data_IF_183046129595
#
_entry.id   IF_183046129595
#
_cell.length_a   1.000
_cell.length_b   1.000
_cell.length_c   1.000
_cell.angle_alpha   90.00
_cell.angle_beta   90.00
_cell.angle_gamma   90.00
#
_symmetry.space_group_name_H-M   'P 1'
#
loop_
_entity.id
_entity.type
_entity.pdbx_description
1 polymer ?
#
# COMPACT_ATOMS: atom_id res chain seq x y z
N UNK A 1 48.88 9.15 14.57
CA UNK A 1 48.29 10.00 14.96
C UNK A 1 47.33 11.01 13.50
N UNK A 2 48.39 11.43 12.30
CA UNK A 2 47.55 12.09 11.23
C UNK A 2 46.04 11.07 10.63
N UNK A 3 46.69 9.79 10.18
CA UNK A 3 45.07 8.93 10.06
C UNK A 3 44.24 8.82 10.85
N UNK A 4 44.21 8.57 12.15
CA UNK A 4 42.96 8.81 13.19
C UNK A 4 42.35 10.12 13.29
N UNK A 5 42.83 11.30 13.06
CA UNK A 5 42.62 12.70 12.78
C UNK A 5 41.67 12.90 11.57
N UNK A 6 41.54 12.23 10.50
CA UNK A 6 41.27 12.10 9.16
C UNK A 6 40.01 11.21 9.73
N UNK A 7 40.15 10.07 9.91
CA UNK A 7 38.98 9.01 10.33
C UNK A 7 37.90 9.14 11.06
N UNK A 8 38.27 10.36 12.42
CA UNK A 8 37.64 11.09 12.83
C UNK A 8 36.96 12.65 12.42
N UNK A 9 37.26 13.20 11.60
CA UNK A 9 36.53 14.09 10.90
C UNK A 9 35.95 13.56 9.90
N UNK A 10 36.21 12.43 9.13
CA UNK A 10 35.40 11.95 8.13
C UNK A 10 33.66 11.37 9.13
N UNK A 11 34.15 10.62 10.27
CA UNK A 11 33.42 10.07 11.08
C UNK A 11 32.18 11.25 12.02
N UNK A 12 32.88 12.45 11.84
CA UNK A 12 32.14 13.21 12.58
C UNK A 12 31.22 14.25 11.36
N UNK A 13 31.76 14.36 10.26
CA UNK A 13 30.51 14.56 8.79
C UNK A 13 29.55 13.63 8.33
N UNK A 14 29.79 12.33 8.82
CA UNK A 14 29.05 11.50 8.27
C UNK A 14 28.02 11.40 9.61
N UNK A 15 28.14 11.41 10.91
CA UNK A 15 27.12 11.36 12.04
C UNK A 15 26.52 12.96 11.98
N UNK A 16 27.10 14.05 11.44
CA UNK A 16 26.15 15.31 10.54
C UNK A 16 25.26 15.02 10.03
N UNK A 17 25.85 14.76 8.66
CA UNK A 17 24.40 13.97 7.54
C UNK A 17 23.88 13.62 8.01
N UNK A 18 24.01 12.40 8.92
CA UNK A 18 22.80 11.28 9.56
C UNK A 18 22.20 11.91 10.29
N UNK A 19 22.51 13.18 11.14
CA UNK A 19 21.30 13.85 12.47
C UNK A 19 20.66 14.42 10.72
N UNK A 20 21.40 15.28 10.05
CA UNK A 20 20.81 16.25 8.88
C UNK A 20 19.40 15.32 8.09
N UNK A 21 19.66 14.25 7.93
CA UNK A 21 18.81 13.14 7.30
C UNK A 21 17.56 13.02 7.95
N UNK A 22 18.23 12.47 9.20
CA UNK A 22 17.05 12.21 10.24
C UNK A 22 16.37 13.38 10.51
N UNK A 23 16.47 14.51 10.57
CA UNK A 23 15.41 15.80 10.71
C UNK A 23 14.93 15.98 10.19
N UNK A 24 15.25 15.87 8.25
CA UNK A 24 15.33 16.24 7.26
C UNK A 24 13.65 15.70 6.64
N UNK A 25 13.88 13.95 6.82
CA UNK A 25 12.98 12.96 6.58
C UNK A 25 11.92 12.94 7.13
N UNK A 26 10.40 12.84 6.42
CA UNK A 26 9.22 13.00 6.53
C UNK A 26 9.06 12.30 7.81
N UNK A 27 8.37 12.25 8.75
CA UNK A 27 7.59 11.77 9.68
C UNK A 27 5.93 10.95 9.07
N UNK A 28 5.55 11.65 8.17
CA UNK A 28 4.30 11.39 7.82
C UNK A 28 4.67 10.88 6.30
N UNK A 29 4.54 9.55 6.17
CA UNK A 29 4.39 9.19 4.30
C UNK A 29 2.92 9.59 3.81
N UNK A 30 2.85 10.11 2.95
CA UNK A 30 1.84 10.25 2.14
C UNK A 30 1.50 9.76 0.77
N UNK A 31 1.32 8.81 -0.14
CA UNK A 31 1.41 8.69 -1.35
C UNK A 31 -0.01 8.23 -1.95
N UNK A 32 -0.14 8.71 -3.18
CA UNK A 32 -1.55 7.74 -3.99
C UNK A 32 -0.49 8.02 -5.10
N UNK A 33 -1.29 6.93 -6.29
CA UNK A 33 -1.48 6.77 -7.57
C UNK A 33 -2.63 6.64 -8.29
N UNK A 34 -2.67 6.93 -9.15
CA UNK A 34 -4.12 7.06 -10.39
C UNK A 34 -3.82 6.40 -11.71
N UNK A 35 -5.17 5.51 -11.64
CA UNK A 35 -5.05 5.22 -13.33
C UNK A 35 -6.18 5.23 -13.76
N UNK A 36 -7.25 5.57 -14.92
CA UNK A 36 -8.20 4.86 -15.90
C UNK A 36 -8.17 3.98 -15.98
N UNK A 37 -9.67 3.25 -15.84
CA UNK A 37 -9.98 1.88 -16.08
C UNK A 37 -11.25 1.75 -17.06
N UNK A 38 -11.58 1.11 -18.11
CA UNK A 38 -12.29 0.93 -19.24
C UNK A 38 -13.39 0.31 -18.65
N UNK A 39 -13.64 0.44 -17.87
CA UNK A 39 -14.94 -0.42 -16.90
C UNK A 39 -15.14 0.12 -16.23
N UNK A 40 -17.45 -0.29 -15.99
CA UNK A 40 -18.10 0.32 -15.22
C UNK A 40 -18.05 0.87 -14.26
N UNK A 41 -17.82 1.51 -13.34
CA UNK A 41 -17.33 1.68 -11.45
C UNK A 41 -17.91 0.74 -10.67
N UNK A 42 -19.20 0.11 -11.22
CA UNK A 42 -19.53 -0.79 -10.08
C UNK A 42 -18.62 -1.90 -10.05
N UNK A 43 -18.15 -2.31 -11.40
CA UNK A 43 -17.58 -3.39 -12.04
C UNK A 43 -16.08 -3.21 -11.25
N UNK A 44 -15.77 -2.23 -11.06
CA UNK A 44 -14.29 -1.59 -10.55
C UNK A 44 -13.72 -1.63 -9.08
N UNK A 45 -15.27 -1.50 -8.96
CA UNK A 45 -15.69 -1.19 -7.22
C UNK A 45 -15.74 -2.51 -6.47
N UNK A 46 -16.64 -3.56 -6.94
CA UNK A 46 -16.34 -5.00 -6.80
C UNK A 46 -15.33 -5.82 -6.72
N UNK A 47 -14.26 -5.16 -7.60
CA UNK A 47 -12.67 -6.00 -7.83
C UNK A 47 -11.72 -4.94 -6.14
N UNK A 48 -12.46 -4.11 -5.90
CA UNK A 48 -11.59 -3.58 -4.82
C UNK A 48 -12.22 -4.55 -3.46
N UNK A 49 -13.61 -4.15 -3.39
CA UNK A 49 -14.43 -4.81 -2.27
C UNK A 49 -14.06 -5.82 -1.53
N UNK A 50 -13.94 -6.58 -2.73
CA UNK A 50 -14.13 -8.12 -2.21
C UNK A 50 -12.52 -8.34 -2.26
N UNK A 51 -12.34 -9.06 -0.95
CA UNK A 51 -11.00 -9.33 -0.43
C UNK A 51 -10.36 -10.76 -1.47
N UNK A 52 -11.41 -11.28 -1.79
CA UNK A 52 -11.29 -12.58 -2.97
C UNK A 52 -10.55 -11.94 -4.26
N UNK A 53 -11.29 -11.08 -4.55
CA UNK A 53 -11.06 -10.17 -5.91
C UNK A 53 -9.51 -9.65 -5.55
N UNK A 54 -9.14 -8.88 -4.74
CA UNK A 54 -8.24 -8.18 -4.61
C UNK A 54 -6.83 -9.20 -4.23
N UNK A 55 -6.89 -10.29 -3.94
CA UNK A 55 -5.82 -10.98 -3.49
C UNK A 55 -5.39 -11.73 -4.95
N UNK A 56 -6.21 -11.36 -5.83
CA UNK A 56 -5.77 -12.15 -7.50
C UNK A 56 -4.89 -10.65 -8.11
N UNK A 57 -5.22 -9.50 -7.76
CA UNK A 57 -4.29 -8.40 -8.16
C UNK A 57 -3.49 -7.49 -7.92
N UNK A 58 -3.52 -7.88 -6.52
CA UNK A 58 -2.92 -6.93 -5.36
C UNK A 58 -1.36 -7.76 -5.53
N UNK A 59 -0.41 -6.57 -5.31
CA UNK A 59 1.66 -7.20 -6.02
C UNK A 59 1.60 -8.42 -4.96
N UNK A 60 1.35 -7.78 -3.61
CA UNK A 60 1.81 -8.64 -2.48
C UNK A 60 1.12 -10.26 -2.60
N UNK A 61 0.19 -10.60 -3.05
CA UNK A 61 -0.14 -12.20 -3.63
C UNK A 61 0.48 -12.31 -4.31
N UNK A 62 1.14 -12.03 -5.18
CA UNK A 62 1.62 -12.76 -6.32
C UNK A 62 3.43 -12.47 -5.68
N UNK A 63 3.74 -12.06 -4.71
CA UNK A 63 5.36 -12.45 -4.10
C UNK A 63 5.69 -13.19 -3.34
N UNK A 64 4.40 -14.03 -2.67
CA UNK A 64 4.31 -15.19 -2.12
C UNK A 64 3.18 -16.23 -1.99
N UNK A 65 3.74 -17.31 -2.92
CA UNK A 65 2.26 -18.05 -3.58
C UNK A 65 1.81 -18.88 -2.63
N UNK A 66 3.55 -19.28 -1.38
CA UNK A 66 2.72 -19.94 -0.14
C UNK A 66 2.01 -19.37 0.84
N UNK A 67 1.69 -18.18 0.94
CA UNK A 67 0.62 -17.10 1.77
C UNK A 67 -0.44 -17.93 1.97
N UNK A 68 -1.00 -17.60 3.67
CA UNK A 68 -2.63 -18.25 3.92
C UNK A 68 -3.12 -16.59 3.60
N UNK A 69 -4.64 -17.12 3.22
CA UNK A 69 -5.16 -15.98 3.40
C UNK A 69 -6.38 -16.16 4.18
N UNK A 70 -6.77 -15.52 5.12
CA UNK A 70 -8.08 -15.85 5.69
C UNK A 70 -9.27 -14.28 6.06
N UNK A 71 -10.47 -14.58 5.23
CA UNK A 71 -10.79 -13.25 5.27
C UNK A 71 -12.36 -13.98 6.35
N UNK A 72 -12.71 -13.02 7.50
CA UNK A 72 -13.61 -13.07 8.35
C UNK A 72 -14.13 -11.72 8.34
N UNK A 73 -15.14 -12.21 9.04
CA UNK A 73 -16.93 -11.25 8.36
C UNK A 73 -17.82 -11.41 7.02
N UNK A 74 -18.39 -10.96 6.49
CA UNK A 74 -18.72 -10.64 5.53
C UNK A 74 -18.42 -9.96 4.43
N UNK A 75 -17.36 -10.73 2.94
CA UNK A 75 -16.66 -10.33 2.06
C UNK A 75 -17.59 -8.99 1.61
N UNK A 76 -16.74 -8.02 1.45
CA UNK A 76 -17.09 -7.01 1.01
C UNK A 76 -18.32 -5.55 1.57
N UNK A 77 -18.07 -6.16 2.74
CA UNK A 77 -18.79 -4.82 3.99
C UNK A 77 -17.77 -4.06 5.30
N UNK A 78 -18.18 -3.16 5.61
CA UNK A 78 -17.56 -2.21 6.40
C UNK A 78 -17.25 -3.83 7.71
N UNK A 79 -16.40 -3.83 8.09
CA UNK A 79 -16.04 -4.82 9.23
C UNK A 79 -15.47 -6.27 8.47
N UNK A 80 -15.46 -6.48 7.57
CA UNK A 80 -14.61 -7.51 6.86
C UNK A 80 -12.83 -7.51 7.15
N UNK A 81 -12.45 -8.45 7.37
CA UNK A 81 -11.36 -8.27 7.54
C UNK A 81 -10.26 -9.62 6.60
N UNK A 82 -9.51 -8.99 5.85
CA UNK A 82 -8.34 -10.20 5.42
C UNK A 82 -7.12 -10.62 6.23
N UNK A 83 -6.32 -11.70 6.69
CA UNK A 83 -5.61 -11.41 7.56
C UNK A 83 -4.73 -12.42 6.69
N UNK A 84 -3.02 -12.26 6.70
CA UNK A 84 -2.40 -12.99 5.98
C UNK A 84 -0.91 -13.75 6.97
N UNK A 85 -0.89 -14.38 6.35
CA UNK A 85 0.78 -14.95 7.26
C UNK A 85 1.69 -15.25 5.70
N UNK A 86 2.58 -15.03 5.78
CA UNK A 86 3.56 -15.69 4.79
C UNK A 86 4.84 -15.32 5.27
N UNK A 87 6.02 -16.28 4.30
CA UNK A 87 7.30 -16.00 4.76
C UNK A 87 7.80 -14.98 4.18
N UNK A 88 7.74 -14.34 3.16
CA UNK A 88 7.88 -12.99 2.29
C UNK A 88 6.98 -11.85 2.51
N UNK A 89 5.78 -11.81 2.70
CA UNK A 89 4.56 -10.95 2.66
C UNK A 89 4.73 -10.82 4.27
N UNK A 90 5.31 -11.71 5.31
CA UNK A 90 5.18 -11.04 6.69
C UNK A 90 3.57 -11.91 6.91
N UNK A 91 3.35 -11.27 8.51
CA UNK A 91 2.06 -11.33 8.76
C UNK A 91 1.11 -9.54 8.74
N UNK A 92 0.09 -10.09 8.20
CA UNK A 92 -1.08 -8.72 8.35
C UNK A 92 -2.41 -8.68 8.26
N UNK A 93 -2.93 -7.55 8.47
CA UNK A 93 -4.55 -7.31 8.08
C UNK A 93 -5.16 -6.25 7.60
N UNK A 94 -5.82 -6.25 6.76
CA UNK A 94 -6.75 -5.30 6.10
C UNK A 94 -8.21 -5.27 6.30
N UNK A 95 -8.67 -3.92 6.79
CA UNK A 95 -10.55 -4.24 7.36
C UNK A 95 -10.98 -2.90 6.71
N UNK A 96 -11.81 -3.34 6.46
CA UNK A 96 -12.77 -2.12 5.79
C UNK A 96 -13.50 -1.78 7.04
N UNK A 97 -13.17 -0.09 7.00
CA UNK A 97 -13.45 0.83 7.86
C UNK A 97 -14.66 1.50 7.51
N UNK A 98 -15.01 2.02 6.21
CA UNK A 98 -15.62 2.77 5.66
C UNK A 98 -15.74 2.07 3.55
N UNK A 99 -17.28 2.27 3.41
CA UNK A 99 -17.53 2.09 2.16
C UNK A 99 -18.80 3.02 1.76
N UNK A 100 -18.33 4.05 0.93
CA UNK A 100 -19.15 4.44 -0.43
C UNK A 100 -19.24 4.37 -1.38
N UNK A 101 -20.22 3.50 -1.40
CA UNK A 101 -20.34 2.74 -2.67
C UNK A 101 -20.00 3.32 -4.14
N UNK A 102 -19.41 2.89 -5.08
CA UNK A 102 -18.61 3.20 -6.13
C UNK A 102 -17.85 4.62 -5.79
N UNK A 103 -17.57 5.05 -4.62
CA UNK A 103 -16.75 6.87 -4.73
C UNK A 103 -15.44 6.71 -3.99
N UNK A 104 -15.83 6.02 -2.58
CA UNK A 104 -14.99 5.69 -1.45
C UNK A 104 -14.61 4.78 -0.85
N UNK A 105 -13.40 3.71 -1.10
CA UNK A 105 -13.14 2.82 0.17
C UNK A 105 -12.19 3.27 1.39
N UNK A 106 -11.75 2.76 2.50
CA UNK A 106 -11.43 3.57 3.57
C UNK A 106 -10.59 1.95 4.14
N UNK A 107 -9.98 1.45 4.29
CA UNK A 107 -9.58 0.48 4.98
C UNK A 107 -8.14 1.04 6.11
N UNK A 108 -8.06 0.00 7.06
CA UNK A 108 -6.87 0.05 7.78
C UNK A 108 -5.83 -1.10 7.69
N UNK A 109 -4.95 -1.37 7.32
CA UNK A 109 -3.86 -2.02 6.93
C UNK A 109 -2.69 -2.43 8.38
N UNK A 110 -2.84 -3.40 9.02
CA UNK A 110 -2.16 -3.90 9.99
C UNK A 110 -1.10 -4.30 10.08
N UNK A 111 0.45 -4.55 10.17
CA UNK A 111 1.45 -5.71 10.15
C UNK A 111 1.53 -6.11 11.48
N UNK A 112 1.57 -7.69 11.53
CA UNK A 112 1.73 -8.45 12.97
C UNK A 112 3.12 -8.46 12.74
N UNK A 113 4.17 -8.18 13.79
CA UNK A 113 5.83 -8.47 13.94
C UNK A 113 5.96 -7.45 15.44
N UNK A 114 7.48 -8.16 15.40
CA UNK A 114 8.10 -7.24 16.90
C UNK A 114 8.08 -5.82 16.29
N UNK A 115 8.03 -5.14 14.69
CA UNK A 115 7.54 -3.58 14.96
C UNK A 115 5.94 -3.37 14.60
N UNK A 116 5.27 -3.91 15.41
CA UNK A 116 3.65 -3.22 14.98
C UNK A 116 3.84 -1.79 13.60
N UNK A 117 2.98 -1.94 12.91
CA UNK A 117 3.18 -0.94 12.45
C UNK A 117 1.61 -0.84 11.60
N UNK A 118 0.94 0.32 11.08
CA UNK A 118 -0.26 0.74 10.67
C UNK A 118 -0.36 1.46 9.95
N UNK A 119 -0.69 1.78 8.60
CA UNK A 119 -1.43 2.40 7.59
C UNK A 119 -2.54 2.41 7.46
N UNK A 120 -3.55 3.61 7.14
CA UNK A 120 -4.61 4.08 6.45
C UNK A 120 -4.51 3.79 4.87
N UNK A 121 -5.22 3.01 4.50
CA UNK A 121 -5.22 2.38 3.01
C UNK A 121 -6.82 3.23 1.95
N UNK A 122 -6.67 3.71 1.27
CA UNK A 122 -7.64 4.51 0.63
C UNK A 122 -8.44 4.45 -0.74
N UNK A 123 -9.16 4.41 -1.35
CA UNK A 123 -9.46 3.81 -2.66
C UNK A 123 -10.20 5.37 -3.09
N UNK A 124 -10.40 6.24 -3.87
CA UNK A 124 -11.49 7.02 -4.84
C UNK A 124 -11.72 6.87 -5.69
N UNK A 125 -12.77 6.44 -6.37
CA UNK A 125 -13.28 6.15 -7.85
C UNK A 125 -14.36 7.16 -8.31
N UNK A 126 -13.72 7.87 -9.50
CA UNK A 126 -14.57 8.78 -10.36
C UNK A 126 -14.88 8.34 -11.70
N UNK A 127 -16.48 8.35 -12.17
CA UNK A 127 -16.52 8.07 -13.17
C UNK A 127 -16.25 9.04 -14.22
N UNK A 128 -16.09 8.68 -15.54
CA UNK A 128 -15.90 9.88 -16.40
C UNK A 128 -15.83 9.52 -17.58
N UNK A 129 -16.71 9.41 -18.40
CA UNK A 129 -17.22 8.97 -19.42
C UNK A 129 -17.14 7.74 -19.69
N UNK A 130 -17.99 7.01 -19.16
CA UNK A 130 -18.08 5.43 -19.38
C UNK A 130 -16.78 4.86 -18.72
N UNK A 131 -15.63 5.19 -18.47
CA UNK A 131 -14.58 4.70 -18.06
C UNK A 131 -14.33 5.23 -16.26
N UNK A 132 -13.74 4.63 -15.52
CA UNK A 132 -13.53 4.39 -13.92
C UNK A 132 -12.02 5.56 -13.60
N UNK A 133 -11.71 6.40 -13.37
CA UNK A 133 -10.70 6.65 -12.91
C UNK A 133 -10.49 6.42 -11.52
N UNK A 134 -9.40 5.36 -10.82
CA UNK A 134 -9.03 4.94 -9.16
C UNK A 134 -7.90 5.55 -8.97
N UNK A 135 -8.03 6.15 -7.89
CA UNK A 135 -7.24 6.60 -7.31
C UNK A 135 -6.64 5.85 -5.71
N UNK A 136 -5.68 4.85 -5.82
CA UNK A 136 -5.14 4.07 -4.72
C UNK A 136 -4.05 4.81 -3.70
N UNK A 137 -4.46 5.13 -2.68
CA UNK A 137 -3.55 5.79 -1.97
C UNK A 137 -3.56 4.67 -0.52
N UNK A 138 -2.52 5.74 0.57
CA UNK A 138 -1.77 5.04 1.84
C UNK A 138 -0.92 6.85 2.69
N UNK A 139 -1.46 6.57 3.87
CA UNK A 139 -0.89 6.74 4.94
C UNK A 139 -0.57 6.48 6.13
N UNK A 140 0.77 6.48 6.10
CA UNK A 140 1.46 5.89 7.37
C UNK A 140 2.10 6.83 8.30
N UNK A 141 2.48 6.66 9.53
CA UNK A 141 3.11 7.79 10.61
C UNK A 141 4.79 6.70 10.66
N UNK A 142 5.92 6.82 10.53
CA UNK A 142 7.21 6.63 10.95
C UNK A 142 8.20 7.96 12.05
N UNK A 143 7.69 7.31 13.38
CA UNK A 143 8.12 7.86 14.53
C UNK A 143 9.66 8.01 13.76
N UNK A 144 10.53 9.01 14.77
CA UNK A 144 11.79 8.97 14.79
C UNK A 144 12.38 8.11 15.83
N UNK A 145 13.74 7.19 14.99
CA UNK A 145 14.04 7.55 13.65
C UNK A 145 13.98 6.74 12.66
N UNK A 146 12.96 5.91 12.79
CA UNK A 146 12.23 4.73 11.76
C UNK A 146 11.67 5.88 10.21
N UNK A 147 11.51 7.06 10.44
CA UNK A 147 11.46 8.23 9.11
C UNK A 147 12.36 7.89 8.23
N UNK A 148 13.34 7.58 8.18
CA UNK A 148 14.60 7.77 7.36
C UNK A 148 14.33 6.33 6.28
N UNK A 149 13.60 5.51 6.61
CA UNK A 149 12.95 3.95 6.06
C UNK A 149 11.82 4.42 5.18
N UNK A 150 11.30 5.53 5.31
CA UNK A 150 10.30 6.03 4.83
C UNK A 150 10.55 6.43 3.20
N UNK A 151 11.44 6.94 3.34
CA UNK A 151 12.45 7.73 1.94
C UNK A 151 12.85 6.46 0.80
N UNK A 152 13.60 5.29 1.88
CA UNK A 152 13.74 4.37 1.27
C UNK A 152 12.65 3.27 0.97
N UNK A 153 11.74 3.70 1.27
CA UNK A 153 10.28 2.36 0.99
C UNK A 153 9.53 2.90 -0.23
N UNK A 154 9.69 4.11 -0.42
CA UNK A 154 8.67 5.11 -1.32
C UNK A 154 9.09 5.02 -2.80
N UNK A 155 10.12 4.44 -3.33
CA UNK A 155 10.26 4.25 -4.99
C UNK A 155 9.84 2.96 -4.80
N UNK A 156 9.97 1.52 -4.19
CA UNK A 156 9.35 0.31 -4.18
C UNK A 156 7.76 0.29 -3.73
N UNK A 157 6.98 0.81 -2.85
CA UNK A 157 5.52 1.25 -2.69
C UNK A 157 4.98 1.86 -3.95
N UNK A 158 5.94 3.40 -4.46
CA UNK A 158 5.43 3.78 -5.99
C UNK A 158 4.97 2.19 -7.07
N UNK A 159 6.09 1.39 -7.46
CA UNK A 159 6.00 0.50 -8.14
C UNK A 159 4.85 -0.86 -7.74
N UNK A 160 4.95 -0.87 -6.56
CA UNK A 160 4.17 -1.79 -6.18
C UNK A 160 2.75 -1.72 -6.40
N UNK A 161 1.86 -0.20 -6.07
CA UNK A 161 0.85 0.28 -6.21
C UNK A 161 0.48 0.54 -7.89
N UNK A 162 1.83 1.08 -8.73
CA UNK A 162 1.38 1.14 -10.64
C UNK A 162 1.15 -0.64 -10.81
N UNK A 163 1.91 -1.30 -10.01
CA UNK A 163 1.99 -2.54 -10.90
C UNK A 163 0.52 -3.11 -10.83
N UNK A 164 0.20 -2.73 -9.40
CA UNK A 164 -1.32 -3.41 -8.45
C UNK A 164 -2.46 -2.57 -9.75
N UNK A 165 -2.83 -1.56 -9.95
CA UNK A 165 -3.54 -0.46 -10.63
C UNK A 165 -3.50 -0.99 -12.07
N UNK A 166 -2.49 -1.25 -12.83
CA UNK A 166 -2.37 -2.14 -13.51
C UNK A 166 -2.92 -3.63 -13.60
N UNK A 167 -2.53 -4.34 -13.16
CA UNK A 167 -3.56 -5.86 -12.71
C UNK A 167 -4.88 -5.48 -12.81
N UNK A 168 -5.67 -4.53 -11.90
CA UNK A 168 -6.52 -4.48 -11.47
C UNK A 168 -7.48 -3.91 -12.80
N UNK A 169 -6.82 -2.80 -13.41
CA UNK A 169 -7.22 -2.21 -14.81
C UNK A 169 -7.20 -3.90 -15.40
N UNK A 170 -6.54 -4.77 -15.80
CA UNK A 170 -6.76 -5.94 -16.92
C UNK A 170 -7.99 -6.49 -16.16
N UNK A 171 -7.79 -6.79 -15.49
CA UNK A 171 -9.17 -7.44 -14.75
C UNK A 171 -10.45 -7.16 -15.02
N UNK A 172 -10.56 -5.73 -14.48
CA UNK A 172 -11.93 -5.41 -14.46
C UNK A 172 -12.16 -4.96 -16.18
N UNK A 173 -11.28 -4.61 -16.96
CA UNK A 173 -11.48 -4.29 -18.33
C UNK A 173 -11.76 -5.85 -19.54
N UNK A 174 -11.29 -7.07 -18.63
CA UNK A 174 -11.38 -8.18 -18.76
C UNK A 174 -13.10 -8.69 -19.06
N UNK A 175 -13.50 -8.30 -17.60
CA UNK A 175 -14.64 -8.82 -17.19
C UNK A 175 -15.85 -8.31 -17.75
N UNK A 176 -15.14 -7.11 -18.62
CA UNK A 176 -16.27 -6.08 -19.08
C UNK A 176 -16.73 -6.77 -20.86
N UNK A 177 -15.39 -7.19 -21.20
CA UNK A 177 -15.56 -8.14 -22.17
C UNK A 177 -16.05 -9.32 -22.79
N UNK A 178 -16.44 -10.07 -21.38
CA UNK A 178 -17.00 -11.37 -21.48
C UNK A 178 -19.35 -11.04 -21.50
N UNK A 179 -19.55 -9.52 -21.63
CA UNK A 179 -20.56 -9.66 -21.46
C UNK A 179 -20.99 -8.82 -22.88
#
# INVERSE_FOLDING_TARGET
>A
MKVIKVLLGIAGVALLAAVVVLFAAPTHLHMERTITIHAPQATVWQHIVLFKNFNQWNAWGKLDSAAQYTITGQDGTVGAVDSWQGEKVGEGRLEHLQLEPYKKVQQKLSFAGPSKSTADVFFHLKEDKGQTVVTWGVDSDFPRPLNVISLLLRGSLERDYDAGLAALKKQAEADTMQY
#
